data_IF_967865396902
#
_entry.id   IF_967865396902
#
_cell.length_a   1.000
_cell.length_b   1.000
_cell.length_c   1.000
_cell.angle_alpha   90.00
_cell.angle_beta   90.00
_cell.angle_gamma   90.00
#
_symmetry.space_group_name_H-M   'P 1'
#
loop_
_entity.id
_entity.type
_entity.pdbx_description
1 polymer ?
#
# COMPACT_ATOMS: atom_id res chain seq x y z
N UNK A 1 -23.64 -32.91 18.05
CA UNK A 1 -22.09 -32.31 16.86
C UNK A 1 -22.79 -31.04 17.71
N UNK A 2 -21.35 -29.79 18.32
CA UNK A 2 -21.40 -28.91 19.05
C UNK A 2 -20.04 -28.83 19.15
N UNK A 3 -19.94 -27.83 17.89
CA UNK A 3 -18.33 -27.21 17.68
C UNK A 3 -17.97 -25.93 18.70
N UNK A 4 -17.76 -26.34 19.92
CA UNK A 4 -17.53 -24.84 20.99
C UNK A 4 -16.57 -24.45 20.66
N UNK A 5 -15.85 -23.69 20.08
CA UNK A 5 -14.26 -23.17 19.24
C UNK A 5 -14.47 -22.01 20.57
N UNK A 6 -13.49 -22.73 21.62
CA UNK A 6 -13.19 -21.81 22.39
C UNK A 6 -12.56 -20.10 22.27
N UNK A 7 -12.88 -19.32 22.23
CA UNK A 7 -12.84 -17.88 22.12
C UNK A 7 -11.23 -17.46 22.44
N UNK A 8 -10.81 -17.85 23.40
CA UNK A 8 -9.60 -17.74 23.33
C UNK A 8 -8.41 -17.96 22.50
N UNK A 9 -8.71 -19.38 22.15
CA UNK A 9 -7.83 -20.16 20.85
C UNK A 9 -8.20 -18.76 19.47
N UNK A 10 -9.06 -18.27 19.22
CA UNK A 10 -9.83 -17.81 18.01
C UNK A 10 -8.65 -15.97 18.31
N UNK A 11 -9.19 -15.62 19.48
CA UNK A 11 -8.12 -14.27 19.74
C UNK A 11 -6.76 -14.69 19.53
N UNK A 12 -5.82 -15.60 20.32
CA UNK A 12 -4.66 -16.04 19.98
C UNK A 12 -4.24 -16.83 18.58
N UNK A 13 -5.18 -16.91 17.54
CA UNK A 13 -4.78 -16.92 16.33
C UNK A 13 -4.41 -15.42 15.51
N UNK A 14 -6.10 -14.65 15.95
CA UNK A 14 -5.66 -13.74 15.62
C UNK A 14 -4.39 -12.37 15.80
N UNK A 15 -3.89 -12.77 17.19
CA UNK A 15 -2.68 -12.10 17.81
C UNK A 15 -1.59 -12.76 16.78
N UNK A 16 -1.11 -13.61 16.71
CA UNK A 16 -0.81 -14.63 15.97
C UNK A 16 -0.41 -13.98 14.40
N UNK A 17 -1.63 -13.28 13.57
CA UNK A 17 -2.16 -13.40 12.48
C UNK A 17 -1.82 -11.34 12.45
N UNK A 18 -1.62 -10.63 13.64
CA UNK A 18 -1.21 -9.49 13.68
C UNK A 18 0.28 -8.90 14.02
N UNK A 19 0.97 -10.46 14.21
CA UNK A 19 2.72 -10.36 14.40
C UNK A 19 3.09 -10.28 13.32
N UNK A 20 2.69 -10.89 12.32
CA UNK A 20 3.01 -11.12 11.04
C UNK A 20 3.39 -9.57 9.87
N UNK A 21 3.84 -8.71 10.24
CA UNK A 21 4.51 -7.57 9.10
C UNK A 21 3.64 -5.90 10.02
N UNK A 22 4.78 -5.85 10.97
CA UNK A 22 5.07 -4.18 11.81
C UNK A 22 5.90 -3.57 10.73
N UNK A 23 5.10 -3.28 9.40
CA UNK A 23 5.67 -1.72 9.04
C UNK A 23 5.02 -0.32 8.88
N UNK A 24 6.22 0.44 9.88
CA UNK A 24 5.57 1.59 10.15
C UNK A 24 5.51 2.55 9.04
N UNK A 25 4.64 3.08 8.90
CA UNK A 25 3.89 4.33 7.98
C UNK A 25 4.24 5.43 9.05
N UNK A 26 5.14 6.44 8.43
CA UNK A 26 5.02 8.01 8.86
C UNK A 26 4.63 8.71 8.08
N UNK A 27 3.84 9.64 8.22
CA UNK A 27 2.98 10.56 7.93
C UNK A 27 3.36 12.39 8.17
N UNK A 28 3.78 13.27 7.42
CA UNK A 28 3.72 14.50 8.11
C UNK A 28 2.79 15.45 7.21
N UNK A 29 2.16 16.40 7.63
CA UNK A 29 1.34 17.10 7.46
C UNK A 29 1.85 18.77 7.22
N UNK A 30 1.44 19.33 6.26
CA UNK A 30 1.59 20.54 5.66
C UNK A 30 0.30 20.98 5.14
N UNK A 31 0.26 22.56 5.54
CA UNK A 31 -0.93 23.19 4.48
C UNK A 31 -0.23 24.55 3.72
N UNK A 32 -0.64 24.49 2.39
CA UNK A 32 0.26 25.04 1.07
C UNK A 32 -0.86 25.73 0.67
N UNK A 33 -0.75 26.81 -0.23
CA UNK A 33 -1.89 27.61 -0.96
C UNK A 33 -2.87 26.87 -1.61
N UNK A 34 -4.14 27.39 -2.06
CA UNK A 34 -5.40 26.98 -2.24
C UNK A 34 -5.06 26.43 -3.64
N UNK A 35 -5.71 25.57 -4.25
CA UNK A 35 -5.85 24.99 -5.57
C UNK A 35 -7.19 25.15 -6.42
N UNK A 36 -7.59 25.98 -7.71
CA UNK A 36 -8.45 26.33 -8.41
C UNK A 36 -9.36 25.21 -8.02
N UNK A 37 -11.09 25.56 -7.61
CA UNK A 37 -11.78 24.36 -7.82
C UNK A 37 -13.15 25.24 -8.53
N UNK A 38 -13.50 24.59 -9.75
CA UNK A 38 -14.29 25.31 -10.90
C UNK A 38 -16.02 25.44 -10.18
N UNK A 39 -16.18 25.12 -9.09
CA UNK A 39 -17.76 24.94 -8.24
C UNK A 39 -17.69 25.35 -6.77
N UNK A 40 -16.87 25.99 -6.04
CA UNK A 40 -16.84 26.58 -5.04
C UNK A 40 -16.90 27.95 -4.92
N UNK A 41 -17.90 29.21 -4.44
CA UNK A 41 -17.59 30.27 -4.92
C UNK A 41 -16.33 31.16 -3.73
N UNK A 42 -15.93 30.09 -2.32
CA UNK A 42 -14.81 30.18 -1.69
C UNK A 42 -13.91 29.32 -1.97
N UNK A 43 -12.94 29.93 -1.82
CA UNK A 43 -11.54 29.38 -2.22
C UNK A 43 -11.04 28.73 -0.73
N UNK A 44 -10.97 27.43 -1.13
CA UNK A 44 -10.63 26.21 0.30
C UNK A 44 -9.61 25.83 -0.08
N UNK A 45 -7.97 25.80 0.89
CA UNK A 45 -7.08 25.22 0.25
C UNK A 45 -6.87 23.72 0.78
N UNK A 46 -6.79 22.68 0.60
CA UNK A 46 -6.55 21.24 0.39
C UNK A 46 -5.22 21.01 1.42
N UNK A 47 -5.37 20.30 2.46
CA UNK A 47 -4.63 19.13 3.43
C UNK A 47 -3.68 18.24 2.57
N UNK A 48 -2.75 19.06 2.97
CA UNK A 48 -1.47 18.02 2.15
C UNK A 48 -0.09 17.13 3.66
N UNK A 49 0.11 16.15 2.59
CA UNK A 49 0.44 14.78 3.50
C UNK A 49 1.58 14.50 2.38
N UNK A 50 2.52 13.97 3.64
CA UNK A 50 4.20 12.89 2.80
C UNK A 50 4.00 11.84 3.73
N UNK A 51 3.93 10.97 3.27
CA UNK A 51 3.85 9.88 4.15
C UNK A 51 4.88 8.42 3.32
N UNK A 52 5.43 7.80 4.53
CA UNK A 52 6.51 6.97 4.42
C UNK A 52 6.33 5.65 4.18
N UNK A 53 6.09 4.55 3.57
CA UNK A 53 5.64 3.03 3.90
C UNK A 53 6.99 1.89 3.71
N UNK A 54 6.73 1.06 4.96
CA UNK A 54 7.84 0.11 4.67
C UNK A 54 6.28 -1.25 4.65
N UNK A 55 6.45 -2.05 3.56
CA UNK A 55 6.06 -3.00 3.00
C UNK A 55 6.60 -4.61 2.98
N UNK A 56 6.87 -5.06 4.20
CA UNK A 56 6.94 -6.80 3.60
C UNK A 56 6.11 -7.40 2.82
N UNK A 57 6.32 -8.02 2.00
CA UNK A 57 4.99 -9.00 1.98
C UNK A 57 5.22 -10.46 1.51
N UNK A 58 4.30 -11.07 1.23
CA UNK A 58 4.41 -12.76 0.91
C UNK A 58 4.09 -12.94 -0.85
N UNK A 59 4.79 -13.64 -1.08
CA UNK A 59 4.77 -13.89 -2.61
C UNK A 59 4.23 -15.26 -2.49
N UNK A 60 3.14 -15.58 -2.97
CA UNK A 60 2.20 -16.68 -3.03
C UNK A 60 2.86 -17.88 -4.45
N UNK A 61 3.22 -18.54 -4.01
CA UNK A 61 3.99 -19.90 -4.89
C UNK A 61 2.84 -20.16 -6.28
N UNK A 62 2.64 -19.55 -7.23
CA UNK A 62 1.69 -19.67 -8.36
C UNK A 62 1.94 -20.41 -9.42
N UNK A 63 3.20 -20.69 -9.82
CA UNK A 63 3.90 -21.34 -10.68
C UNK A 63 5.50 -22.03 -10.04
N UNK A 64 5.92 -22.85 -10.67
CA UNK A 64 7.45 -23.72 -10.45
C UNK A 64 8.64 -22.40 -10.67
N UNK A 65 8.63 -21.65 -11.48
CA UNK A 65 9.64 -20.39 -11.42
C UNK A 65 9.63 -19.46 -10.09
N UNK A 66 7.93 -19.19 -9.10
CA UNK A 66 8.01 -18.72 -7.95
C UNK A 66 8.67 -20.35 -6.74
N UNK A 67 8.47 -21.20 -6.97
CA UNK A 67 8.61 -22.56 -7.03
C UNK A 67 9.90 -22.48 -6.16
N UNK A 68 11.15 -22.21 -6.97
CA UNK A 68 12.66 -22.47 -7.21
C UNK A 68 12.86 -23.17 -8.70
N UNK A 69 12.00 -23.15 -9.81
CA UNK A 69 12.56 -23.48 -11.12
C UNK A 69 13.06 -21.92 -11.46
N UNK A 70 14.19 -21.50 -10.62
CA UNK A 70 14.32 -20.42 -11.15
C UNK A 70 16.24 -20.41 -11.47
N UNK A 71 17.01 -19.07 -11.86
CA UNK A 71 18.42 -19.37 -12.32
C UNK A 71 19.11 -19.84 -10.56
N UNK A 72 18.18 -19.26 -9.86
CA UNK A 72 18.48 -19.14 -7.94
C UNK A 72 18.52 -20.51 -7.48
N UNK A 73 18.15 -21.29 -8.01
CA UNK A 73 17.05 -22.47 -7.42
C UNK A 73 16.45 -22.26 -5.99
N UNK A 74 15.89 -21.00 -6.11
CA UNK A 74 15.27 -20.53 -4.47
C UNK A 74 14.23 -20.28 -4.78
N UNK A 75 12.86 -20.64 -3.89
CA UNK A 75 11.56 -20.20 -3.74
C UNK A 75 11.64 -18.54 -3.22
N UNK A 76 11.18 -18.08 -4.38
CA UNK A 76 10.18 -16.38 -4.50
C UNK A 76 9.47 -16.36 -3.66
N UNK A 77 9.16 -16.41 -1.98
CA UNK A 77 8.35 -16.00 -1.31
C UNK A 77 8.42 -14.83 -0.11
N UNK A 78 9.27 -13.79 -0.92
CA UNK A 78 9.16 -12.50 0.23
C UNK A 78 9.31 -11.57 -1.11
N UNK A 79 9.20 -10.41 -0.70
CA UNK A 79 9.35 -9.10 -1.22
C UNK A 79 9.19 -8.19 0.10
N UNK A 80 9.82 -7.05 -0.40
CA UNK A 80 9.81 -5.96 0.38
C UNK A 80 9.84 -4.35 -0.43
N UNK A 81 8.72 -3.79 -0.14
CA UNK A 81 8.27 -2.30 -0.86
C UNK A 81 8.65 -1.55 -0.03
N UNK A 82 9.59 -0.48 -0.71
CA UNK A 82 9.19 1.09 -0.27
C UNK A 82 8.50 2.12 -0.26
N UNK A 83 7.54 2.61 0.01
CA UNK A 83 6.71 3.49 -0.37
C UNK A 83 7.15 5.08 0.04
N UNK A 84 7.01 5.78 -1.18
CA UNK A 84 7.03 7.58 -0.95
C UNK A 84 5.81 8.02 -1.28
N UNK A 85 4.58 8.67 -0.69
CA UNK A 85 3.32 9.03 -0.90
C UNK A 85 3.43 10.82 -0.60
N UNK A 86 2.48 11.17 -1.61
CA UNK A 86 2.17 12.65 -1.34
C UNK A 86 0.81 12.25 -1.71
N UNK A 87 -0.30 13.11 0.07
CA UNK A 87 -1.37 12.57 -0.54
C UNK A 87 -2.05 14.09 -0.55
N UNK A 88 -3.31 14.42 -0.36
CA UNK A 88 -3.99 15.58 -0.14
C UNK A 88 -5.44 14.89 0.40
N UNK A 89 -6.44 16.11 1.35
CA UNK A 89 -7.47 16.47 1.67
C UNK A 89 -8.11 17.56 1.12
N UNK A 90 -9.46 17.11 0.67
CA UNK A 90 -10.22 18.65 0.83
C UNK A 90 -10.63 18.72 1.66
N UNK A 91 -10.35 20.54 1.89
CA UNK A 91 -10.53 21.40 3.45
C UNK A 91 -11.94 20.76 3.45
N UNK A 92 -12.33 20.83 4.91
CA UNK A 92 -13.21 20.30 5.58
C UNK A 92 -14.55 21.54 5.63
N UNK A 93 -14.34 22.48 5.10
CA UNK A 93 -14.81 23.93 4.32
C UNK A 93 -15.59 23.89 3.28
N UNK A 94 -15.23 22.96 2.18
CA UNK A 94 -15.59 22.96 0.97
C UNK A 94 -16.64 21.99 1.10
N UNK A 95 -17.58 21.90 -0.21
CA UNK A 95 -18.51 21.00 -0.74
C UNK A 95 -17.94 19.55 -0.27
N UNK A 96 -17.00 19.44 -1.19
CA UNK A 96 -16.25 17.88 -1.38
C UNK A 96 -15.76 17.36 0.27
N UNK A 97 -14.75 18.24 0.82
CA UNK A 97 -14.79 17.58 2.19
C UNK A 97 -15.67 17.55 3.21
N UNK A 98 -16.63 18.11 3.12
CA UNK A 98 -18.17 18.01 3.55
C UNK A 98 -18.87 16.77 3.37
N UNK A 99 -18.46 16.40 2.10
CA UNK A 99 -19.30 15.04 1.91
C UNK A 99 -18.39 14.08 2.31
N UNK A 100 -16.97 14.41 1.64
CA UNK A 100 -15.99 13.17 2.12
C UNK A 100 -14.74 13.33 3.11
N UNK A 101 -15.37 13.84 4.30
CA UNK A 101 -14.93 14.31 5.69
C UNK A 101 -13.24 13.08 5.74
N UNK A 102 -13.15 11.91 5.62
CA UNK A 102 -12.25 10.95 5.79
C UNK A 102 -11.46 10.57 4.46
N UNK A 103 -11.93 11.17 3.30
CA UNK A 103 -11.04 10.80 2.18
C UNK A 103 -10.16 11.18 1.75
N UNK A 104 -8.66 10.40 1.47
CA UNK A 104 -7.62 10.82 0.76
C UNK A 104 -7.04 10.90 -0.47
N UNK A 105 -6.56 11.13 -0.95
CA UNK A 105 -5.93 10.69 -2.11
C UNK A 105 -5.18 11.23 -2.95
N UNK A 106 -3.95 10.89 -3.55
CA UNK A 106 -2.70 11.40 -4.28
C UNK A 106 -1.90 10.45 -5.10
N UNK A 107 -0.88 10.69 -5.19
CA UNK A 107 0.49 10.38 -5.87
C UNK A 107 1.65 9.44 -5.14
N UNK A 108 1.77 8.21 -5.22
CA UNK A 108 2.60 7.46 -4.70
C UNK A 108 3.94 6.93 -5.54
N UNK A 109 4.83 6.91 -5.16
CA UNK A 109 6.23 5.68 -5.94
C UNK A 109 6.49 4.49 -5.07
N UNK A 110 6.85 3.68 -5.44
CA UNK A 110 7.42 2.59 -4.70
C UNK A 110 8.32 1.52 -5.49
N UNK A 111 9.52 1.67 -4.45
CA UNK A 111 10.59 0.59 -4.81
C UNK A 111 10.81 -0.61 -4.43
N UNK A 112 10.17 -1.70 -5.11
CA UNK A 112 10.07 -3.15 -4.89
C UNK A 112 11.30 -4.11 -5.08
N UNK A 113 11.31 -4.97 -4.27
CA UNK A 113 12.66 -6.11 -4.32
C UNK A 113 11.75 -7.31 -3.69
N UNK A 114 12.00 -8.44 -4.70
CA UNK A 114 11.82 -9.73 -4.91
C UNK A 114 13.35 -10.73 -4.30
N UNK A 115 14.04 -9.96 -4.05
CA UNK A 115 15.51 -10.67 -3.48
C UNK A 115 16.05 -11.70 -4.83
N UNK A 116 15.43 -11.45 -5.87
CA UNK A 116 15.58 -12.03 -7.32
C UNK A 116 15.81 -10.97 -8.13
N UNK A 117 17.18 -9.73 -7.94
CA UNK A 117 17.17 -9.09 -8.91
C UNK A 117 17.68 -9.18 -10.44
N UNK A 118 17.80 -10.38 -10.15
CA UNK A 118 18.87 -10.91 -11.47
C UNK A 118 17.37 -11.41 -12.84
N UNK A 119 16.47 -12.08 -11.78
CA UNK A 119 15.39 -12.62 -12.74
C UNK A 119 13.94 -11.52 -12.92
N UNK A 120 13.79 -10.98 -11.61
CA UNK A 120 12.56 -10.16 -11.95
C UNK A 120 13.23 -8.64 -12.11
N UNK A 121 14.31 -8.52 -11.66
CA UNK A 121 14.93 -6.77 -11.19
C UNK A 121 14.27 -6.30 -9.79
N UNK A 122 14.14 -5.14 -10.04
CA UNK A 122 13.94 -4.15 -8.67
C UNK A 122 12.95 -3.31 -9.13
N UNK A 123 11.76 -3.78 -9.53
CA UNK A 123 10.58 -2.94 -9.99
C UNK A 123 10.33 -1.46 -9.55
N UNK A 124 10.37 0.00 -9.84
CA UNK A 124 9.76 1.11 -9.65
C UNK A 124 8.50 1.64 -10.18
N UNK A 125 7.24 1.54 -9.05
CA UNK A 125 5.83 1.89 -9.30
C UNK A 125 5.42 3.60 -9.19
N UNK A 126 5.07 3.66 -10.46
CA UNK A 126 3.99 4.96 -9.68
C UNK A 126 3.11 5.22 -10.10
N UNK A 127 2.01 5.28 -8.99
CA UNK A 127 0.74 4.89 -8.65
C UNK A 127 -0.28 6.50 -8.79
N UNK A 128 -1.64 6.30 -9.15
CA UNK A 128 -2.63 7.13 -8.28
C UNK A 128 -3.47 6.12 -6.93
N UNK A 129 -3.70 6.88 -5.84
CA UNK A 129 -3.94 6.47 -4.77
C UNK A 129 -5.17 7.39 -3.98
N UNK A 130 -5.89 6.26 -3.34
CA UNK A 130 -7.45 7.01 -2.92
C UNK A 130 -7.73 5.85 -1.73
N UNK A 131 -7.75 6.56 -0.27
CA UNK A 131 -7.83 5.94 0.66
C UNK A 131 -9.32 6.14 1.77
N UNK A 132 -10.23 5.98 2.05
CA UNK A 132 -10.89 6.61 3.47
C UNK A 132 -11.35 5.66 3.94
N UNK A 133 -12.06 5.91 5.28
CA UNK A 133 -12.34 5.36 7.09
C UNK A 133 -13.41 4.20 6.27
N UNK A 134 -13.39 3.35 6.75
CA UNK A 134 -14.13 2.31 6.76
C UNK A 134 -15.40 2.94 8.28
N UNK A 135 -14.72 2.46 9.38
CA UNK A 135 -15.02 2.88 10.77
C UNK A 135 -13.96 3.54 11.23
N UNK A 136 -14.52 3.72 12.72
CA UNK A 136 -13.79 4.45 13.68
C UNK A 136 -13.82 3.88 14.50
N UNK A 137 -12.59 3.44 15.02
CA UNK A 137 -12.77 1.91 16.72
C UNK A 137 -12.58 3.36 17.82
N UNK A 138 -11.74 3.96 18.01
CA UNK A 138 -12.00 4.93 19.24
C UNK A 138 -11.71 6.31 19.06
N UNK A 139 -11.39 6.95 19.24
CA UNK A 139 -11.16 9.00 19.01
C UNK A 139 -10.01 8.59 18.46
N UNK A 140 -8.71 7.89 18.76
CA UNK A 140 -7.42 8.31 18.33
C UNK A 140 -6.98 6.87 17.12
N UNK A 141 -8.22 6.30 16.90
CA UNK A 141 -8.05 4.81 16.32
C UNK A 141 -8.84 4.81 14.96
N UNK A 142 -8.34 4.65 14.16
CA UNK A 142 -9.50 4.21 12.53
C UNK A 142 -9.47 3.12 12.08
N UNK A 143 -10.34 2.33 11.38
CA UNK A 143 -9.90 1.54 10.18
C UNK A 143 -10.40 2.25 8.74
N UNK A 144 -9.79 1.75 8.10
CA UNK A 144 -9.33 2.68 6.91
C UNK A 144 -9.23 1.17 5.53
N UNK A 145 -9.66 1.74 4.61
CA UNK A 145 -8.52 0.78 3.36
C UNK A 145 -8.59 2.31 1.99
N UNK A 146 -7.22 1.58 1.61
CA UNK A 146 -6.61 2.35 0.15
C UNK A 146 -6.24 1.51 -0.58
N UNK A 147 -6.93 1.88 -1.98
CA UNK A 147 -6.39 1.27 -3.20
C UNK A 147 -5.44 1.85 -3.92
N UNK A 148 -4.67 1.48 -4.69
CA UNK A 148 -3.44 2.07 -5.55
C UNK A 148 -3.65 1.40 -7.00
N UNK A 149 -3.72 2.07 -7.84
CA UNK A 149 -3.56 2.02 -9.41
C UNK A 149 -2.47 2.81 -10.13
N UNK A 150 -1.99 1.87 -10.90
CA UNK A 150 -0.85 2.96 -11.88
C UNK A 150 -0.16 1.90 -12.47
N UNK A 151 1.53 2.42 -12.67
CA UNK A 151 2.06 1.57 -13.99
C UNK A 151 3.77 0.91 -13.03
N UNK A 152 4.10 0.15 -13.53
CA UNK A 152 5.45 -0.75 -12.86
C UNK A 152 6.40 -0.80 -14.00
N UNK A 153 7.39 -0.39 -13.57
CA UNK A 153 8.56 -0.16 -14.62
C UNK A 153 10.13 -1.15 -14.11
N UNK A 154 10.90 -1.42 -15.26
CA UNK A 154 12.17 -2.23 -14.74
C UNK A 154 11.90 -3.00 -14.33
N UNK A 155 10.91 -4.41 -14.99
CA UNK A 155 10.95 -5.34 -14.53
C UNK A 155 11.89 -5.98 -15.54
N UNK A 156 12.35 -6.85 -15.57
CA UNK A 156 13.02 -8.41 -16.15
C UNK A 156 11.99 -8.88 -17.30
N UNK A 157 12.25 -8.74 -18.40
CA UNK A 157 10.78 -9.41 -19.55
C UNK A 157 11.71 -10.76 -19.97
N UNK A 158 10.58 -11.72 -19.77
CA UNK A 158 10.87 -13.10 -20.64
C UNK A 158 11.90 -12.81 -21.73
N UNK A 159 13.14 -13.62 -22.14
CA UNK A 159 14.23 -13.50 -23.28
C UNK A 159 14.87 -15.00 -22.89
N UNK A 160 14.60 -15.80 -24.07
CA UNK A 160 15.43 -16.95 -24.30
C UNK A 160 16.50 -16.86 -24.42
N UNK A 161 17.58 -16.13 -24.40
CA UNK A 161 18.68 -16.09 -24.59
C UNK A 161 19.30 -15.34 -23.02
N UNK A 162 18.93 -14.67 -22.31
CA UNK A 162 19.57 -13.93 -21.12
C UNK A 162 18.35 -14.34 -20.05
N UNK A 163 17.34 -14.69 -20.09
CA UNK A 163 16.32 -14.81 -19.11
C UNK A 163 15.40 -15.92 -19.29
N UNK A 164 15.72 -17.45 -19.66
CA UNK A 164 15.14 -18.10 -20.44
C UNK A 164 14.35 -18.85 -18.61
N UNK A 165 14.33 -18.68 -17.52
CA UNK A 165 13.14 -18.98 -16.97
C UNK A 165 11.94 -18.08 -16.54
N UNK A 166 12.20 -16.46 -16.53
CA UNK A 166 11.41 -15.70 -16.16
C UNK A 166 10.42 -15.65 -17.36
N UNK A 167 9.45 -17.03 -17.34
CA UNK A 167 8.15 -16.84 -17.76
C UNK A 167 7.08 -15.99 -17.29
N UNK A 168 7.15 -15.33 -16.29
CA UNK A 168 5.85 -15.06 -15.82
C UNK A 168 5.97 -13.12 -16.39
N UNK A 169 6.94 -12.84 -16.11
CA UNK A 169 6.97 -11.25 -16.70
C UNK A 169 7.21 -10.95 -17.87
N UNK A 170 5.61 -10.59 -18.62
CA UNK A 170 5.96 -10.65 -20.48
C UNK A 170 6.22 -9.05 -20.92
N UNK A 171 6.40 -8.32 -19.57
CA UNK A 171 6.90 -6.83 -20.00
C UNK A 171 7.64 -6.22 -19.41
N UNK A 172 8.47 -5.12 -19.65
CA UNK A 172 9.56 -4.11 -19.02
C UNK A 172 8.57 -3.26 -18.26
N UNK A 173 7.06 -3.10 -18.25
CA UNK A 173 6.02 -2.04 -17.94
C UNK A 173 4.73 -2.48 -17.67
N UNK A 174 4.29 -3.21 -16.22
CA UNK A 174 3.17 -3.77 -15.72
C UNK A 174 2.44 -2.57 -15.26
N UNK A 175 0.71 -2.89 -15.34
CA UNK A 175 -0.43 -2.45 -14.23
C UNK A 175 0.67 -2.82 -13.02
N UNK A 176 0.03 -2.00 -12.13
CA UNK A 176 0.13 -1.96 -10.70
C UNK A 176 -0.95 -1.56 -9.95
N UNK A 177 -1.61 -2.50 -8.62
CA UNK A 177 -2.72 -2.49 -8.44
C UNK A 177 -2.22 -3.13 -6.86
N UNK A 178 -2.58 -2.40 -5.92
CA UNK A 178 -2.70 -2.67 -4.79
C UNK A 178 -4.48 -2.59 -3.72
N UNK A 179 -4.81 -3.67 -2.75
CA UNK A 179 -5.84 -2.68 -2.40
C UNK A 179 -5.30 -3.54 -0.22
N UNK A 180 -5.37 -2.18 0.22
CA UNK A 180 -5.16 -2.45 1.45
C UNK A 180 -5.75 -2.08 2.48
N UNK A 181 -5.82 -2.50 3.63
CA UNK A 181 -6.34 -2.49 5.06
C UNK A 181 -5.63 -1.82 6.00
N UNK A 182 -6.31 -0.35 6.37
CA UNK A 182 -5.18 0.14 7.10
C UNK A 182 -5.67 0.61 8.31
N UNK A 183 -5.04 0.08 9.79
CA UNK A 183 -4.83 0.48 11.11
C UNK A 183 -4.30 1.59 11.38
N UNK A 184 -5.34 2.82 11.41
CA UNK A 184 -4.57 4.30 11.48
C UNK A 184 -4.51 4.72 12.97
N UNK A 185 -3.77 5.47 13.68
CA UNK A 185 -3.54 5.41 14.95
C UNK A 185 -3.36 7.10 15.06
N UNK A 186 -3.72 8.18 15.07
CA UNK A 186 -3.21 9.23 15.62
C UNK A 186 -2.36 9.43 17.05
N UNK A 187 -1.56 10.00 16.96
CA UNK A 187 -0.52 10.25 17.98
C UNK A 187 -0.04 11.44 18.24
N UNK A 188 -0.38 12.33 17.41
CA UNK A 188 -0.57 13.47 17.60
C UNK A 188 -1.42 14.05 16.38
N UNK A 189 -1.73 15.49 16.17
CA UNK A 189 -2.26 16.80 15.45
C UNK A 189 -1.39 16.55 13.44
N UNK A 190 -0.16 16.20 14.06
CA UNK A 190 0.50 16.47 12.79
C UNK A 190 1.22 15.06 12.28
N UNK A 191 1.11 13.74 12.90
CA UNK A 191 1.58 12.56 13.03
C UNK A 191 0.93 11.55 13.21
N UNK A 192 0.40 10.76 11.98
CA UNK A 192 -0.12 9.33 12.20
C UNK A 192 0.93 7.92 12.24
N UNK A 193 0.57 6.90 12.83
CA UNK A 193 1.28 5.91 12.39
C UNK A 193 0.52 4.96 11.94
N UNK A 194 0.50 4.25 11.16
CA UNK A 194 -0.20 3.21 10.08
C UNK A 194 0.20 1.93 10.06
N UNK A 195 -0.59 0.99 10.69
CA UNK A 195 0.16 -0.30 9.97
C UNK A 195 -1.07 -1.14 9.18
N UNK A 196 -0.67 -2.41 8.28
CA UNK A 196 -2.29 -2.66 7.17
C UNK A 196 -1.64 -3.86 7.03
N UNK A 197 -2.58 -4.31 6.05
CA UNK A 197 -1.95 -6.18 5.39
C UNK A 197 -2.98 -5.94 3.83
N UNK A 198 -2.25 -6.20 2.54
CA UNK A 198 -2.74 -5.55 1.23
C UNK A 198 -2.16 -7.43 0.64
#
# INVERSE_FOLDING_TARGET
MNINMNAGRLLYMICLLAFSVVGGKLEAQTVVQPVEQQHDSIKYAPIHQIGFDIRPGYVAPTNSFLEGDNAQQKRINQSLSLHLKYAFRFSKDSNLGRLYPHAYQGIGISYNTFYCPAELGNPVAVYAFQGARIMQVSPRLSFDYEWNFGASFGWKKYDGQYYPQNEVIGSKINAYINLGLVLNWQLHPQWKLAAGVD
#
